data_IF_907030040127
#
_entry.id   IF_907030040127
#
_cell.length_a   1.000
_cell.length_b   1.000
_cell.length_c   1.000
_cell.angle_alpha   90.00
_cell.angle_beta   90.00
_cell.angle_gamma   90.00
#
_symmetry.space_group_name_H-M   'P 1'
#
loop_
_entity.id
_entity.type
_entity.pdbx_description
1 polymer ?
#
# COMPACT_ATOMS: atom_id res chain seq x y z
N UNK A 1 -12.63 -1.71 -59.02
CA UNK A 1 -12.37 -0.92 -58.02
C UNK A 1 -13.49 -1.40 -56.60
N UNK A 2 -13.25 -1.73 -55.62
CA UNK A 2 -13.95 -2.59 -54.62
C UNK A 2 -14.31 -1.48 -53.61
N UNK A 3 -15.23 -0.85 -53.52
CA UNK A 3 -15.70 0.35 -52.42
C UNK A 3 -16.05 -0.42 -51.45
N UNK A 4 -16.35 -1.35 -51.00
CA UNK A 4 -16.79 -2.40 -49.91
C UNK A 4 -15.69 -2.63 -49.22
N UNK A 5 -14.57 -3.06 -49.87
CA UNK A 5 -13.11 -2.98 -48.53
C UNK A 5 -12.64 -2.44 -47.61
N UNK A 6 -12.90 -1.44 -47.90
CA UNK A 6 -12.54 -0.08 -47.04
C UNK A 6 -13.36 0.31 -46.07
N UNK A 7 -14.46 -0.02 -45.94
CA UNK A 7 -15.52 0.78 -44.96
C UNK A 7 -15.04 -0.50 -43.61
N UNK A 8 -14.95 -1.68 -43.98
CA UNK A 8 -14.51 -2.84 -43.13
C UNK A 8 -13.40 -2.60 -42.44
N UNK A 9 -12.15 -2.24 -42.70
CA UNK A 9 -10.70 -1.21 -42.54
C UNK A 9 -11.28 -0.14 -41.88
N UNK A 10 -11.90 0.62 -42.43
CA UNK A 10 -12.24 1.68 -40.95
C UNK A 10 -12.69 0.97 -40.05
N UNK A 11 -13.81 0.65 -40.06
CA UNK A 11 -14.42 0.29 -38.55
C UNK A 11 -13.64 -0.60 -37.69
N UNK A 12 -12.82 -1.67 -38.12
CA UNK A 12 -11.78 -2.07 -37.59
C UNK A 12 -10.74 -1.43 -36.68
N UNK A 13 -10.77 -0.47 -37.18
CA UNK A 13 -9.33 0.27 -37.13
C UNK A 13 -9.86 1.20 -36.28
N UNK A 14 -10.95 1.87 -36.08
CA UNK A 14 -12.10 2.45 -34.65
C UNK A 14 -12.23 1.98 -33.71
N UNK A 15 -12.58 0.57 -33.79
CA UNK A 15 -12.81 -0.40 -32.83
C UNK A 15 -11.44 -0.58 -31.60
N UNK A 16 -10.73 -0.82 -32.52
CA UNK A 16 -9.53 -1.27 -32.19
C UNK A 16 -8.43 0.05 -31.57
N UNK A 17 -8.82 1.40 -32.09
CA UNK A 17 -8.64 2.60 -31.06
C UNK A 17 -9.61 2.94 -29.84
N UNK A 18 -10.50 2.41 -30.02
CA UNK A 18 -11.55 2.74 -29.05
C UNK A 18 -11.15 1.66 -27.70
N UNK A 19 -10.43 0.67 -28.09
CA UNK A 19 -10.13 -0.48 -26.77
C UNK A 19 -9.02 0.00 -25.74
N UNK A 20 -8.50 0.83 -26.52
CA UNK A 20 -7.07 1.87 -25.65
C UNK A 20 -7.36 2.79 -25.07
N UNK A 21 -8.88 3.54 -25.35
CA UNK A 21 -9.23 4.39 -24.70
C UNK A 21 -10.29 4.26 -23.51
N UNK A 22 -9.77 4.66 -22.21
CA UNK A 22 -10.33 5.00 -20.91
C UNK A 22 -10.94 2.97 -20.09
N UNK A 23 -10.91 2.22 -20.29
CA UNK A 23 -11.48 0.89 -19.68
C UNK A 23 -10.54 0.44 -18.46
N UNK A 24 -8.79 0.06 -18.66
CA UNK A 24 -8.38 -1.11 -18.14
C UNK A 24 -7.47 -0.12 -17.11
N UNK A 25 -7.03 1.09 -17.18
CA UNK A 25 -5.87 1.83 -16.73
C UNK A 25 -6.07 2.71 -15.61
N UNK A 26 -7.38 2.64 -14.78
CA UNK A 26 -8.01 2.93 -13.94
C UNK A 26 -7.79 2.47 -12.90
N UNK A 27 -8.31 0.87 -13.13
CA UNK A 27 -8.80 -0.13 -12.05
C UNK A 27 -7.47 0.14 -11.01
N UNK A 28 -6.16 0.43 -10.97
CA UNK A 28 -5.11 -0.60 -10.09
C UNK A 28 -5.29 0.97 -9.13
N UNK A 29 -5.54 2.35 -10.08
CA UNK A 29 -5.12 3.70 -9.41
C UNK A 29 -6.91 3.90 -8.31
N UNK A 30 -8.40 3.25 -9.07
CA UNK A 30 -9.07 3.20 -7.56
C UNK A 30 -8.82 2.24 -6.50
N UNK A 31 -8.16 1.26 -6.88
CA UNK A 31 -8.08 -0.01 -5.21
C UNK A 31 -6.95 0.64 -4.74
N UNK A 32 -5.62 1.21 -4.73
CA UNK A 32 -4.74 1.96 -4.65
C UNK A 32 -5.31 3.23 -3.61
N UNK A 33 -5.99 4.06 -4.11
CA UNK A 33 -6.98 5.52 -3.80
C UNK A 33 -7.57 4.47 -2.39
N UNK A 34 -8.87 3.27 -2.68
CA UNK A 34 -9.15 2.72 -2.03
C UNK A 34 -8.91 2.55 -0.53
N UNK A 35 -7.77 2.05 -0.62
CA UNK A 35 -7.00 1.07 0.67
C UNK A 35 -5.81 2.27 1.03
N UNK A 36 -5.32 3.09 0.39
CA UNK A 36 -4.12 4.01 1.33
C UNK A 36 -4.90 4.59 2.07
N UNK A 37 -5.57 5.08 2.09
CA UNK A 37 -6.63 5.75 3.45
C UNK A 37 -6.42 4.67 4.78
N UNK A 38 -6.46 3.80 4.19
CA UNK A 38 -6.71 2.25 5.66
C UNK A 38 -5.45 2.75 5.96
N UNK A 39 -4.28 2.16 5.16
CA UNK A 39 -2.67 2.14 5.14
C UNK A 39 -2.49 3.40 6.42
N UNK A 40 -2.52 4.13 5.33
CA UNK A 40 -2.35 5.31 6.65
C UNK A 40 -2.98 5.23 8.27
N UNK A 41 -3.83 5.12 7.98
CA UNK A 41 -4.90 5.13 9.59
C UNK A 41 -4.23 4.11 10.01
N UNK A 42 -3.82 3.23 9.60
CA UNK A 42 -2.83 1.66 10.26
C UNK A 42 -1.42 2.53 10.66
N UNK A 43 -0.58 3.16 10.10
CA UNK A 43 0.65 3.89 10.45
C UNK A 43 -0.28 5.17 11.84
N UNK A 44 -1.29 6.00 11.62
CA UNK A 44 -1.50 6.68 12.26
C UNK A 44 -1.99 5.86 13.54
N UNK A 45 -2.15 4.25 13.70
CA UNK A 45 -2.61 3.85 15.10
C UNK A 45 -1.55 3.07 15.74
N UNK A 46 -0.84 2.76 15.01
CA UNK A 46 1.13 2.45 15.58
C UNK A 46 0.92 3.55 16.65
N UNK A 47 1.47 4.73 16.28
CA UNK A 47 1.89 6.01 17.05
C UNK A 47 0.72 6.45 17.92
N UNK A 48 -0.62 6.19 18.15
CA UNK A 48 -1.48 6.06 19.01
C UNK A 48 -1.61 4.78 19.81
N UNK A 49 -1.27 3.78 19.62
CA UNK A 49 -0.46 2.60 20.40
C UNK A 49 0.34 2.84 21.34
N UNK A 50 1.42 3.42 20.72
CA UNK A 50 3.02 3.64 21.60
C UNK A 50 2.66 4.74 22.72
N UNK A 51 1.84 5.79 22.29
CA UNK A 51 1.23 6.77 23.00
C UNK A 51 1.14 6.57 24.28
N UNK A 52 -0.14 5.05 24.28
CA UNK A 52 -0.88 4.35 25.73
C UNK A 52 0.55 3.87 26.08
N UNK A 53 0.74 3.26 25.66
CA UNK A 53 1.82 1.95 26.26
C UNK A 53 2.95 2.83 26.97
N UNK A 54 3.67 4.14 26.04
CA UNK A 54 4.45 4.76 27.33
C UNK A 54 3.67 5.55 28.48
N UNK A 55 2.67 5.78 28.14
CA UNK A 55 1.84 6.36 29.25
C UNK A 55 1.58 5.27 30.44
N UNK A 56 1.26 4.24 30.10
CA UNK A 56 1.13 3.13 30.97
C UNK A 56 2.85 2.55 31.09
N UNK A 57 3.81 3.07 31.08
CA UNK A 57 4.93 2.79 31.45
C UNK A 57 5.54 1.26 31.01
N UNK A 58 4.62 0.84 30.08
CA UNK A 58 5.15 -0.76 29.18
C UNK A 58 5.77 -0.95 28.53
N UNK A 59 6.83 0.52 27.85
CA UNK A 59 7.62 0.16 26.82
C UNK A 59 8.62 2.24 27.53
N UNK A 60 9.60 1.58 27.06
CA UNK A 60 10.96 2.59 27.39
C UNK A 60 10.48 4.16 26.24
N UNK A 61 11.43 5.27 27.07
CA UNK A 61 11.24 6.12 26.15
C UNK A 61 11.84 5.90 24.40
N UNK A 62 13.28 5.62 24.55
CA UNK A 62 13.86 5.01 23.44
C UNK A 62 12.91 3.73 22.48
N UNK A 63 12.40 2.91 22.97
CA UNK A 63 11.05 2.24 22.10
C UNK A 63 10.35 2.85 21.70
N UNK A 64 9.48 4.16 22.37
CA UNK A 64 8.44 4.85 22.00
C UNK A 64 9.09 5.61 20.76
N UNK A 65 9.78 6.63 20.87
CA UNK A 65 10.42 6.95 19.83
C UNK A 65 10.92 6.23 18.43
N UNK A 66 11.33 5.02 18.89
CA UNK A 66 11.89 4.28 17.43
C UNK A 66 10.18 3.65 16.48
N UNK A 67 9.64 3.21 17.72
CA UNK A 67 8.55 3.05 16.67
C UNK A 67 7.11 4.19 15.89
N UNK A 68 7.65 5.33 16.93
CA UNK A 68 6.98 6.46 16.34
C UNK A 68 7.85 7.08 15.39
N UNK A 69 8.81 6.57 14.87
CA UNK A 69 9.74 7.10 13.79
C UNK A 69 8.78 6.40 12.63
N UNK A 70 9.10 4.77 13.00
CA UNK A 70 8.31 4.00 12.14
C UNK A 70 6.81 4.08 11.60
N UNK A 71 5.84 4.42 12.35
CA UNK A 71 4.75 5.47 12.22
C UNK A 71 4.83 6.92 11.41
N UNK A 72 5.69 7.63 11.65
CA UNK A 72 6.06 8.33 10.45
C UNK A 72 6.37 8.47 9.39
N UNK A 73 7.49 7.76 9.09
CA UNK A 73 7.37 7.54 7.93
C UNK A 73 6.64 7.04 7.31
N UNK A 74 6.22 5.81 7.54
CA UNK A 74 5.16 4.71 6.90
C UNK A 74 4.21 6.22 6.56
N UNK A 75 3.76 6.89 7.52
CA UNK A 75 2.38 8.01 7.01
C UNK A 75 2.88 8.77 6.10
N UNK A 76 4.28 9.34 6.67
CA UNK A 76 4.48 10.12 5.30
C UNK A 76 4.71 9.69 3.72
N UNK A 77 5.41 8.74 3.37
CA UNK A 77 5.49 7.69 2.68
C UNK A 77 3.87 6.99 1.92
N UNK A 78 2.95 7.48 2.93
CA UNK A 78 1.73 6.42 2.01
C UNK A 78 1.09 7.89 1.56
N UNK A 79 1.44 8.69 2.38
CA UNK A 79 0.59 10.21 2.09
C UNK A 79 1.33 10.83 0.70
N UNK A 80 2.16 10.44 0.10
CA UNK A 80 3.24 10.62 -0.95
C UNK A 80 2.68 9.66 -1.82
N UNK A 81 2.38 8.52 -1.47
CA UNK A 81 1.72 7.93 -2.57
C UNK A 81 0.43 8.36 -2.86
N UNK A 82 -0.46 8.74 -2.19
CA UNK A 82 -1.48 9.38 -1.97
C UNK A 82 -1.31 10.51 -3.31
N UNK A 83 -0.63 11.85 -2.94
CA UNK A 83 -0.85 12.76 -3.42
C UNK A 83 -0.28 11.95 -5.46
N UNK A 84 0.67 11.63 -5.11
CA UNK A 84 0.99 10.56 -6.85
C UNK A 84 0.33 10.10 -7.47
N UNK A 85 -0.51 9.24 -7.11
CA UNK A 85 -1.98 8.37 -7.34
C UNK A 85 -3.25 9.33 -7.87
N UNK A 86 -2.89 10.21 -6.93
CA UNK A 86 -3.89 11.92 -7.62
C UNK A 86 -3.45 12.47 -8.51
N UNK A 87 -2.10 12.73 -8.74
CA UNK A 87 -1.63 13.59 -10.09
C UNK A 87 -1.87 12.35 -10.84
N UNK A 88 -1.47 11.58 -10.62
CA UNK A 88 -1.13 10.43 -12.10
C UNK A 88 -2.80 9.97 -12.60
N UNK A 89 -3.64 10.51 -11.86
CA UNK A 89 -4.93 10.62 -11.88
C UNK A 89 -5.78 11.62 -12.92
N UNK A 90 -5.24 12.55 -12.69
CA UNK A 90 -5.76 13.51 -12.84
C UNK A 90 -4.87 13.88 -14.40
N UNK A 91 -3.95 13.79 -14.36
CA UNK A 91 -2.41 13.56 -15.93
C UNK A 91 -1.76 12.65 -15.60
N UNK A 92 -2.33 11.54 -16.66
CA UNK A 92 -1.23 10.64 -16.73
C UNK A 92 -0.42 10.59 -17.27
N UNK A 93 0.62 10.15 -16.67
CA UNK A 93 2.17 10.68 -17.30
C UNK A 93 3.22 9.79 -16.81
N UNK A 94 4.07 9.11 -17.10
CA UNK A 94 5.52 8.44 -16.86
C UNK A 94 6.62 8.70 -16.07
N UNK A 95 6.58 10.13 -15.80
CA UNK A 95 7.13 10.64 -14.54
C UNK A 95 6.53 10.33 -13.43
N UNK A 96 5.25 10.52 -13.15
CA UNK A 96 4.66 10.20 -11.92
C UNK A 96 4.63 8.97 -11.89
N UNK A 97 4.38 7.96 -12.58
CA UNK A 97 4.68 6.02 -12.54
C UNK A 97 5.91 5.87 -11.83
N UNK A 98 7.23 6.77 -12.11
CA UNK A 98 8.37 6.27 -11.98
C UNK A 98 8.61 7.16 -10.18
N UNK A 99 8.17 8.30 -9.76
CA UNK A 99 7.75 8.50 -8.16
C UNK A 99 6.90 7.75 -7.64
N UNK A 100 6.23 6.98 -8.36
CA UNK A 100 5.03 5.74 -7.25
C UNK A 100 6.24 4.59 -7.06
N UNK A 101 6.83 4.57 -8.25
CA UNK A 101 7.62 3.26 -7.79
C UNK A 101 8.80 3.05 -7.35
N UNK A 102 9.40 4.78 -7.00
CA UNK A 102 10.85 4.66 -6.50
C UNK A 102 10.22 5.12 -4.36
N UNK A 103 8.93 5.72 -4.04
CA UNK A 103 8.55 5.47 -3.26
C UNK A 103 7.80 4.44 -2.85
N UNK A 104 7.52 3.37 -3.39
CA UNK A 104 6.91 1.88 -3.12
C UNK A 104 8.63 1.28 -3.19
N UNK A 105 9.33 1.60 -3.37
CA UNK A 105 11.24 1.33 -3.29
C UNK A 105 11.71 1.71 -1.49
N UNK A 106 11.02 2.73 -1.64
CA UNK A 106 11.59 3.78 -0.27
C UNK A 106 11.00 3.12 0.91
N UNK A 107 9.56 2.57 0.82
CA UNK A 107 8.48 2.23 1.75
C UNK A 107 9.35 1.38 1.94
N UNK A 108 9.42 -0.21 0.82
CA UNK A 108 10.61 -1.23 0.94
C UNK A 108 11.59 -1.71 1.81
N UNK A 109 12.58 -0.49 1.76
CA UNK A 109 13.83 -0.24 2.36
C UNK A 109 13.74 -0.16 3.60
N UNK A 110 12.67 1.50 3.87
CA UNK A 110 12.97 2.50 5.30
C UNK A 110 12.17 1.71 6.26
N UNK A 111 10.77 1.33 5.65
CA UNK A 111 10.71 0.64 7.17
C UNK A 111 10.69 -0.36 7.84
N UNK A 112 11.48 -1.81 6.66
CA UNK A 112 11.87 -2.78 7.53
C UNK A 112 13.36 -2.41 8.25
N UNK A 113 14.09 -1.55 7.65
CA UNK A 113 15.16 -0.92 8.44
C UNK A 113 14.91 -0.31 9.59
N UNK A 114 13.47 0.52 9.64
CA UNK A 114 13.42 1.19 10.82
C UNK A 114 12.82 0.32 11.87
N UNK A 115 12.37 -0.68 11.10
CA UNK A 115 11.70 -2.09 12.77
C UNK A 115 12.81 -2.42 13.45
N UNK A 116 14.41 -3.38 12.04
CA UNK A 116 15.19 -3.15 12.76
C UNK A 116 16.05 -3.08 13.82
N UNK A 117 16.04 -1.28 13.41
CA UNK A 117 16.40 -0.58 14.36
C UNK A 117 16.09 -0.61 15.49
N UNK A 118 14.48 -0.62 15.65
CA UNK A 118 13.80 -0.29 16.95
C UNK A 118 14.36 -0.82 17.76
N UNK A 119 14.83 -2.02 17.99
CA UNK A 119 15.09 -3.24 19.39
C UNK A 119 13.95 -3.48 20.11
N UNK A 120 12.75 -3.49 19.77
CA UNK A 120 11.86 -3.68 21.10
C UNK A 120 12.05 -4.76 21.68
N UNK A 121 12.07 -4.37 22.90
CA UNK A 121 12.31 -6.24 24.35
C UNK A 121 11.17 -6.44 24.24
N UNK A 122 9.85 -6.07 24.45
CA UNK A 122 9.07 -6.84 24.51
C UNK A 122 8.37 -7.44 23.09
N UNK A 123 8.12 -9.01 23.37
CA UNK A 123 8.56 -9.71 21.74
C UNK A 123 6.58 -9.32 21.29
N UNK A 124 5.97 -9.20 22.15
CA UNK A 124 4.18 -9.43 22.13
C UNK A 124 4.20 -7.96 21.20
N UNK A 125 4.66 -6.51 21.63
CA UNK A 125 4.69 -5.23 21.15
C UNK A 125 5.43 -5.38 19.83
N UNK A 126 6.76 -6.33 19.90
CA UNK A 126 7.48 -6.72 18.28
C UNK A 126 7.22 -7.21 17.23
N UNK A 127 6.52 -8.36 17.86
CA UNK A 127 5.17 -8.90 16.90
C UNK A 127 4.07 -8.05 16.29
N UNK A 128 3.32 -7.56 17.49
CA UNK A 128 2.48 -6.77 16.57
C UNK A 128 2.88 -5.26 15.74
N UNK A 129 3.69 -4.53 15.70
CA UNK A 129 4.22 -4.06 15.24
C UNK A 129 4.88 -4.41 13.95
N UNK A 130 5.77 -5.59 13.96
CA UNK A 130 6.25 -6.32 12.56
C UNK A 130 4.98 -6.86 11.63
N UNK A 131 3.98 -6.81 12.44
CA UNK A 131 2.59 -7.52 12.08
C UNK A 131 1.70 -6.27 11.08
N UNK A 132 1.68 -5.10 11.35
CA UNK A 132 1.31 -3.45 11.49
C UNK A 132 2.14 -3.01 9.83
N UNK A 133 3.58 -3.52 10.30
CA UNK A 133 4.46 -3.18 8.94
C UNK A 133 4.47 -4.01 7.62
N UNK A 134 4.37 -5.42 8.30
CA UNK A 134 4.28 -6.20 7.27
C UNK A 134 3.12 -6.05 6.32
N UNK A 135 1.59 -5.75 7.22
CA UNK A 135 0.66 -5.37 6.50
C UNK A 135 0.81 -4.46 5.23
N UNK A 136 0.80 -3.02 5.58
CA UNK A 136 1.78 -1.81 4.90
C UNK A 136 2.52 -2.57 3.24
N UNK A 137 3.72 -3.08 4.02
CA UNK A 137 4.42 -3.60 3.14
C UNK A 137 4.00 -4.49 1.35
N UNK A 138 3.40 -5.88 2.42
CA UNK A 138 2.70 -6.46 1.39
C UNK A 138 1.96 -5.83 0.21
N UNK A 139 0.59 -4.51 0.97
CA UNK A 139 -0.26 -4.41 0.21
C UNK A 139 0.55 -3.34 -0.66
N UNK A 140 1.45 -2.41 -0.34
CA UNK A 140 1.73 -1.21 -1.21
C UNK A 140 2.63 -2.39 -2.29
N UNK A 141 3.10 -3.45 -1.77
CA UNK A 141 4.27 -4.59 -3.12
C UNK A 141 3.09 -4.98 -4.24
N UNK A 142 1.74 -5.48 -3.63
CA UNK A 142 0.63 -5.69 -4.13
C UNK A 142 -0.06 -4.66 -5.08
N UNK A 143 0.47 -3.44 -4.81
CA UNK A 143 0.31 -2.01 -5.71
C UNK A 143 1.23 -1.90 -6.68
N UNK A 144 2.63 -2.05 -6.35
CA UNK A 144 3.48 -1.98 -7.50
C UNK A 144 3.25 -3.11 -9.08
N UNK A 145 2.24 -4.39 -8.29
CA UNK A 145 2.27 -5.34 -9.20
C UNK A 145 1.41 -5.15 -9.82
N UNK A 146 0.00 -3.79 -9.96
CA UNK A 146 -0.67 -3.79 -10.55
C UNK A 146 -0.65 -2.49 -11.73
N UNK A 147 0.44 -1.77 -10.96
CA UNK A 147 1.19 -0.56 -11.98
C UNK A 147 1.51 -1.18 -13.26
N UNK A 148 0.38 -0.64 -14.63
CA UNK A 148 0.61 -1.31 -15.89
C UNK A 148 2.20 -0.76 -16.48
N UNK A 149 2.64 -2.26 -17.02
CA UNK A 149 3.92 -1.95 -17.72
C UNK A 149 3.37 -0.70 -18.56
N UNK A 150 5.18 -0.15 -18.47
CA UNK A 150 5.00 1.02 -19.69
C UNK A 150 4.96 0.31 -21.17
N UNK A 151 4.02 1.58 -21.67
CA UNK A 151 4.14 0.80 -23.06
C UNK A 151 5.33 0.11 -24.13
N UNK A 152 4.90 -1.01 -24.35
CA UNK A 152 6.49 -2.00 -25.10
C UNK A 152 7.48 -0.78 -26.13
N UNK A 153 8.39 -0.35 -25.33
CA UNK A 153 9.51 -0.30 -26.43
C UNK A 153 9.50 -1.59 -27.20
N UNK A 154 9.79 -1.79 -28.64
CA UNK A 154 9.52 -3.30 -29.24
C UNK A 154 10.50 -4.25 -28.95
N UNK A 155 10.89 -4.65 -28.10
CA UNK A 155 11.55 -6.05 -27.81
C UNK A 155 10.83 -7.31 -26.95
N UNK A 156 11.03 -7.89 -28.32
CA UNK A 156 10.59 -10.02 -28.01
C UNK A 156 10.13 -10.23 -26.55
N UNK A 157 8.75 -10.06 -26.46
CA UNK A 157 7.99 -11.47 -25.95
C UNK A 157 8.67 -11.92 -24.30
N UNK A 158 8.43 -10.81 -23.15
CA UNK A 158 8.38 -11.67 -22.11
C UNK A 158 6.96 -10.83 -21.34
N UNK A 159 6.00 -12.52 -21.73
CA UNK A 159 4.19 -12.47 -20.74
C UNK A 159 4.73 -13.13 -19.99
N UNK A 160 5.28 -12.47 -18.44
CA UNK A 160 5.06 -12.94 -17.42
C UNK A 160 4.25 -13.04 -16.81
N UNK A 161 3.61 -14.34 -16.86
CA UNK A 161 2.06 -14.62 -16.17
C UNK A 161 2.11 -13.62 -14.77
N UNK A 162 1.09 -12.49 -14.83
CA UNK A 162 0.50 -12.03 -14.00
C UNK A 162 -0.11 -13.33 -12.68
N UNK A 163 0.50 -12.60 -12.01
CA UNK A 163 0.04 -14.15 -10.49
C UNK A 163 -0.70 -13.21 -10.15
N UNK A 164 -2.36 -13.99 -10.09
CA UNK A 164 -3.52 -13.37 -9.32
C UNK A 164 -2.78 -12.92 -8.01
N UNK A 165 -1.90 -12.11 -7.46
CA UNK A 165 -2.12 -11.51 -6.50
C UNK A 165 -3.35 -11.08 -5.76
N UNK A 166 -3.96 -11.40 -5.19
CA UNK A 166 -5.35 -11.34 -4.81
C UNK A 166 -5.46 -9.57 -4.33
N UNK A 167 -5.68 -8.77 -4.77
CA UNK A 167 -5.22 -7.60 -4.41
C UNK A 167 -6.52 -7.46 -3.10
N UNK A 168 -5.77 -6.94 -1.45
CA UNK A 168 -6.43 -7.10 -0.45
C UNK A 168 -7.43 -5.96 -0.27
N UNK A 169 -8.43 -5.96 -0.33
CA UNK A 169 -9.46 -4.81 -0.70
C UNK A 169 -9.73 -4.60 1.16
N UNK A 170 -9.62 -2.90 1.08
CA UNK A 170 -10.07 -2.16 2.33
C UNK A 170 -10.39 -2.85 3.45
N UNK A 171 -11.74 -3.76 3.20
CA UNK A 171 -11.87 -4.78 4.43
C UNK A 171 -11.35 -5.87 4.33
N UNK A 172 -10.84 -6.44 3.71
CA UNK A 172 -9.98 -7.41 4.31
C UNK A 172 -8.67 -7.03 5.04
N UNK A 173 -8.01 -5.62 4.36
CA UNK A 173 -7.16 -5.35 5.43
C UNK A 173 -7.16 -4.67 6.57
N UNK A 174 -8.25 -3.89 7.29
CA UNK A 174 -8.79 -3.67 8.03
C UNK A 174 -9.31 -5.30 8.70
N UNK A 175 -9.37 -6.33 8.77
CA UNK A 175 -9.67 -7.16 9.50
C UNK A 175 -8.54 -8.11 9.85
N UNK A 176 -7.49 -7.93 9.01
CA UNK A 176 -6.31 -8.87 8.75
C UNK A 176 -5.45 -8.17 10.14
N UNK A 177 -5.68 -6.32 9.92
CA UNK A 177 -5.03 -5.49 10.64
C UNK A 177 -5.84 -5.67 12.46
N UNK A 178 -7.25 -6.25 12.41
CA UNK A 178 -7.63 -6.61 13.51
C UNK A 178 -7.22 -7.40 14.50
N UNK A 179 -7.00 -8.91 13.37
CA UNK A 179 -6.62 -10.06 13.84
C UNK A 179 -5.39 -10.01 14.30
N UNK A 180 -3.90 -9.85 13.39
CA UNK A 180 -3.04 -9.44 13.53
C UNK A 180 -2.30 -8.34 14.93
N UNK A 181 -2.97 -7.65 14.84
CA UNK A 181 -2.61 -6.31 15.39
C UNK A 181 -3.32 -6.10 16.88
N UNK A 182 -4.74 -6.32 16.62
CA UNK A 182 -5.65 -5.65 17.59
C UNK A 182 -6.28 -6.76 18.62
N UNK A 183 -5.31 -8.55 17.85
CA UNK A 183 -6.32 -9.26 19.07
C UNK A 183 -6.31 -9.19 20.28
N UNK A 184 -7.12 -9.49 21.00
CA UNK A 184 -6.45 -9.65 22.71
C UNK A 184 -4.95 -10.79 22.73
N UNK A 185 -4.30 -10.30 23.96
CA UNK A 185 -3.03 -10.74 24.30
C UNK A 185 -3.31 -11.43 25.49
N UNK A 186 -4.43 -11.47 26.32
CA UNK A 186 -4.66 -11.49 27.75
C UNK A 186 -3.78 -10.86 29.02
N UNK A 187 -2.98 -10.20 28.56
CA UNK A 187 -2.44 -8.78 29.25
C UNK A 187 -3.50 -7.73 29.16
N UNK A 188 -3.90 -7.55 30.54
CA UNK A 188 -5.15 -6.51 31.07
C UNK A 188 -4.53 -5.26 30.39
N UNK A 189 -2.91 -5.11 30.80
CA UNK A 189 -2.27 -3.52 30.38
C UNK A 189 -2.35 -3.72 28.88
N UNK A 190 -1.71 -4.50 28.60
CA UNK A 190 -1.54 -4.51 27.10
C UNK A 190 -3.17 -4.52 26.24
N UNK A 191 -3.84 -5.19 26.64
CA UNK A 191 -5.64 -5.06 25.95
C UNK A 191 -6.83 -4.00 25.99
N UNK A 192 -5.58 -3.41 27.43
CA UNK A 192 -6.24 -1.45 27.21
C UNK A 192 -5.43 -1.02 26.65
N UNK A 193 -4.61 -0.79 26.03
CA UNK A 193 -3.89 0.17 25.35
C UNK A 193 -4.07 -0.20 23.94
N UNK A 194 -4.45 -1.36 23.49
CA UNK A 194 -4.91 -1.64 22.26
C UNK A 194 -6.76 -1.79 22.15
N UNK A 195 -7.16 -1.47 23.07
CA UNK A 195 -8.68 -0.67 23.23
C UNK A 195 -9.17 -0.02 21.77
N UNK A 196 -8.71 0.96 21.84
CA UNK A 196 -8.86 1.92 20.28
C UNK A 196 -7.76 1.24 18.79
N UNK A 197 -7.14 0.17 19.17
CA UNK A 197 -6.20 -0.05 17.86
C UNK A 197 -6.87 -0.69 16.70
N UNK A 198 -8.34 -0.70 16.82
CA UNK A 198 -9.58 -1.98 16.00
C UNK A 198 -9.78 -0.78 14.85
N UNK A 199 -9.48 -1.09 13.71
CA UNK A 199 -10.48 -0.54 12.49
C UNK A 199 -11.95 -0.79 12.24
N UNK A 200 -12.62 0.22 12.44
CA UNK A 200 -14.24 -0.33 11.90
C UNK A 200 -14.11 0.48 10.34
#
# INVERSE_FOLDING_TARGET
>A
MNSNSKSKVAIAVVLAISLFATGCSAQWIRVALADLPVLTQMALNIASLVATLQSGKQISPAEAAAIQNISTEASKDLNLLQALYNEYKANPNANTIQQIENVIGDINQNLPSLLQAAHISNPTLAARITAGVNLILTTVSSFASLIPPAPPVPSTSQRTARRNVAIPHAKDLKKEWNQQVCAPTGNSAFDSAFALCALR
#
